data_IF_059891654122
#
_entry.id   IF_059891654122
#
_cell.length_a   1.000
_cell.length_b   1.000
_cell.length_c   1.000
_cell.angle_alpha   90.00
_cell.angle_beta   90.00
_cell.angle_gamma   90.00
#
_symmetry.space_group_name_H-M   'P 1'
#
loop_
_entity.id
_entity.type
_entity.pdbx_description
1 polymer ?
#
# COMPACT_ATOMS: atom_id res chain seq x y z
N UNK A 1 41.09 -10.16 27.12
CA UNK A 1 39.82 -10.22 27.17
C UNK A 1 39.61 -9.20 26.52
N UNK A 2 39.00 -8.50 25.56
CA UNK A 2 38.29 -7.71 24.52
C UNK A 2 36.87 -7.78 25.01
N UNK A 3 36.16 -6.58 25.19
CA UNK A 3 34.85 -6.45 25.38
C UNK A 3 34.04 -6.05 23.87
N UNK A 4 33.23 -7.04 24.20
CA UNK A 4 32.50 -7.43 22.97
C UNK A 4 31.48 -6.10 22.50
N UNK A 5 31.85 -5.32 21.36
CA UNK A 5 31.30 -4.82 20.84
C UNK A 5 29.90 -5.31 20.01
N UNK A 6 28.87 -4.81 20.47
CA UNK A 6 27.85 -4.57 19.44
C UNK A 6 27.55 -3.73 19.02
N UNK A 7 27.74 -3.61 17.21
CA UNK A 7 27.36 -2.75 16.77
C UNK A 7 25.87 -2.73 16.10
N UNK A 8 25.50 -1.88 16.52
CA UNK A 8 24.11 -1.13 16.07
C UNK A 8 23.97 -1.07 14.52
N UNK A 9 24.31 -2.05 13.68
CA UNK A 9 23.91 -1.47 11.85
C UNK A 9 22.74 -0.57 11.91
N UNK A 10 22.68 0.37 11.35
CA UNK A 10 21.45 1.45 11.40
C UNK A 10 20.51 0.25 10.55
N UNK A 11 19.68 -0.37 11.60
CA UNK A 11 18.08 -0.40 10.91
C UNK A 11 17.51 1.02 11.43
N UNK A 12 17.22 1.91 10.37
CA UNK A 12 16.59 3.71 10.52
C UNK A 12 15.11 3.74 11.48
N UNK A 13 15.80 4.40 12.22
CA UNK A 13 14.46 4.83 12.97
C UNK A 13 13.12 4.96 12.26
N UNK A 14 12.85 5.29 11.05
CA UNK A 14 11.51 5.10 10.26
C UNK A 14 10.98 3.68 9.79
N UNK A 15 11.98 2.59 9.88
CA UNK A 15 11.57 0.91 9.91
C UNK A 15 10.84 0.97 11.14
N UNK A 16 11.59 1.17 12.56
CA UNK A 16 10.60 1.09 14.01
C UNK A 16 9.48 2.19 13.82
N UNK A 17 9.97 3.14 13.28
CA UNK A 17 8.21 3.66 13.84
C UNK A 17 7.53 3.24 12.58
N UNK A 18 7.19 2.32 11.92
CA UNK A 18 6.33 1.66 10.63
C UNK A 18 6.05 0.64 11.38
N UNK A 19 7.34 0.03 11.82
CA UNK A 19 6.31 -1.24 12.50
C UNK A 19 5.79 -1.31 13.54
N UNK A 20 6.37 -0.07 14.49
CA UNK A 20 5.27 -0.21 15.70
C UNK A 20 3.82 0.89 15.34
N UNK A 21 3.96 1.86 14.14
CA UNK A 21 2.57 1.97 13.62
C UNK A 21 1.55 1.17 13.54
N UNK A 22 2.10 -0.36 12.61
CA UNK A 22 1.59 -1.17 12.35
C UNK A 22 0.77 -1.83 13.22
N UNK A 23 1.58 -2.14 14.31
CA UNK A 23 1.11 -2.48 15.93
C UNK A 23 -0.12 -1.57 16.38
N UNK A 24 0.38 -0.17 16.81
CA UNK A 24 -0.74 0.52 17.07
C UNK A 24 -1.92 0.48 15.84
N UNK A 25 -1.85 0.72 14.75
CA UNK A 25 -3.26 0.29 13.99
C UNK A 25 -3.96 -0.93 14.56
N UNK A 26 -3.59 -1.75 14.39
CA UNK A 26 -4.09 -3.29 15.01
C UNK A 26 -4.64 -3.38 16.15
N UNK A 27 -4.10 -2.96 17.04
CA UNK A 27 -4.39 -2.22 18.47
C UNK A 27 -5.52 -1.39 18.33
N UNK A 28 -5.73 -0.47 17.44
CA UNK A 28 -6.73 0.22 17.12
C UNK A 28 -8.43 0.31 16.53
N UNK A 29 -7.91 -0.66 15.83
CA UNK A 29 -8.76 -1.22 14.98
C UNK A 29 -9.74 -3.04 16.12
N UNK A 30 -8.92 -3.33 16.88
CA UNK A 30 -9.00 -3.89 18.06
C UNK A 30 -10.00 -3.43 18.73
N UNK A 31 -9.73 -2.16 19.21
CA UNK A 31 -10.33 -1.46 20.43
C UNK A 31 -11.71 -0.84 19.55
N UNK A 32 -11.74 -0.40 18.59
CA UNK A 32 -12.72 0.54 17.94
C UNK A 32 -14.00 -0.25 17.38
N UNK A 33 -13.17 -1.18 16.53
CA UNK A 33 -14.40 -1.90 15.75
C UNK A 33 -14.73 -3.58 15.88
N UNK A 34 -14.12 -3.73 16.92
CA UNK A 34 -14.65 -5.57 17.57
C UNK A 34 -14.86 -6.10 16.34
N UNK A 35 -15.76 -6.61 16.37
CA UNK A 35 -16.26 -7.66 14.94
C UNK A 35 -16.58 -6.96 14.14
N UNK A 36 -17.00 -5.69 13.86
CA UNK A 36 -17.04 -4.96 12.71
C UNK A 36 -15.98 -5.20 11.38
N UNK A 37 -17.16 -5.13 10.42
CA UNK A 37 -15.94 -4.88 9.07
C UNK A 37 -15.08 -3.68 8.54
N UNK A 38 -13.68 -4.08 8.66
CA UNK A 38 -12.81 -3.40 8.65
C UNK A 38 -12.02 -3.14 7.03
N UNK A 39 -12.05 -1.95 7.06
CA UNK A 39 -11.03 -1.36 5.63
C UNK A 39 -10.16 -0.57 5.72
N UNK A 40 -8.88 -0.95 5.99
CA UNK A 40 -7.49 -0.13 5.87
C UNK A 40 -6.95 -0.15 4.69
N UNK A 41 -7.06 1.71 4.65
CA UNK A 41 -6.47 2.19 3.11
C UNK A 41 -5.42 3.51 3.66
N UNK A 42 -4.28 3.35 2.62
CA UNK A 42 -3.30 4.55 3.19
C UNK A 42 -2.09 4.21 2.20
N UNK A 43 -1.12 5.37 1.90
CA UNK A 43 0.05 5.31 1.83
C UNK A 43 1.07 4.93 2.73
N UNK A 44 1.53 3.57 2.66
CA UNK A 44 2.36 3.32 3.86
C UNK A 44 3.54 3.56 4.17
N UNK A 45 4.56 3.91 3.08
CA UNK A 45 6.01 4.33 2.24
C UNK A 45 6.88 3.08 2.31
N UNK A 46 6.19 1.99 2.52
CA UNK A 46 7.04 0.41 2.46
C UNK A 46 6.13 -0.36 1.17
N UNK A 47 7.16 -0.99 0.89
CA UNK A 47 6.45 -1.71 -0.72
C UNK A 47 6.31 -3.24 0.14
N UNK A 48 5.01 -4.19 -0.49
CA UNK A 48 5.12 -5.63 0.19
C UNK A 48 6.07 -6.68 0.17
N UNK A 49 7.58 -6.33 0.32
CA UNK A 49 8.76 -7.06 1.23
C UNK A 49 8.90 -6.59 1.99
N UNK A 50 8.56 -5.21 2.81
CA UNK A 50 8.88 -5.02 4.10
C UNK A 50 7.72 -5.48 5.14
N UNK A 51 8.62 -5.88 6.34
CA UNK A 51 8.68 -6.22 7.38
C UNK A 51 7.03 -5.45 8.14
N UNK A 52 6.69 -4.49 7.76
CA UNK A 52 5.87 -3.50 8.14
C UNK A 52 4.70 -3.70 7.69
N UNK A 53 4.86 -4.32 5.97
CA UNK A 53 3.73 -4.83 5.09
C UNK A 53 3.21 -5.97 6.18
N UNK A 54 4.52 -6.86 6.49
CA UNK A 54 4.11 -8.62 6.34
C UNK A 54 3.53 -8.65 8.09
N UNK A 55 3.47 -7.51 9.22
CA UNK A 55 2.65 -7.23 10.37
C UNK A 55 1.21 -7.16 9.98
N UNK A 56 0.93 -6.10 9.22
CA UNK A 56 -0.64 -6.36 8.81
C UNK A 56 -1.16 -7.67 8.24
N UNK A 57 -0.52 -7.41 6.44
CA UNK A 57 -0.76 -8.97 6.37
C UNK A 57 -1.12 -10.26 6.60
N UNK A 58 -0.20 -10.21 8.09
CA UNK A 58 -0.05 -11.45 8.74
C UNK A 58 -1.14 -11.25 9.81
N UNK A 59 -1.79 -10.34 10.32
CA UNK A 59 -2.66 -10.56 10.97
C UNK A 59 -3.71 -10.93 10.96
N UNK A 60 -3.70 -11.98 11.75
CA UNK A 60 -5.49 -12.37 11.48
C UNK A 60 -6.89 -11.54 11.26
N UNK A 61 -6.64 -10.09 10.95
CA UNK A 61 -7.50 -8.87 11.55
C UNK A 61 -7.79 -8.51 9.81
N UNK A 62 -6.57 -8.46 8.83
CA UNK A 62 -6.51 -8.01 7.99
C UNK A 62 -5.91 -8.80 6.80
N UNK A 63 -6.13 -8.86 5.79
CA UNK A 63 -5.15 -9.26 4.48
C UNK A 63 -5.49 -7.99 3.19
N UNK A 64 -4.30 -8.19 2.43
CA UNK A 64 -4.13 -7.19 1.24
C UNK A 64 -5.01 -7.68 0.50
N UNK A 65 -5.86 -6.70 -0.30
CA UNK A 65 -7.07 -6.79 -1.24
C UNK A 65 -6.03 -6.83 -2.71
N UNK A 66 -5.35 -6.94 -3.06
CA UNK A 66 -4.58 -7.23 -4.10
C UNK A 66 -4.01 -8.63 -4.01
N UNK A 67 -3.80 -8.95 -2.87
CA UNK A 67 -3.39 -10.43 -2.62
C UNK A 67 -4.69 -11.31 -2.85
N UNK A 68 -6.09 -11.33 -2.25
CA UNK A 68 -7.56 -11.51 -2.19
C UNK A 68 -8.04 -11.39 -3.74
N UNK A 69 -7.65 -10.56 -4.31
CA UNK A 69 -8.41 -10.23 -5.28
C UNK A 69 -8.76 -11.29 -6.41
N UNK A 70 -9.47 -12.28 -7.25
CA UNK A 70 -9.89 -13.02 -8.12
C UNK A 70 -9.24 -12.34 -9.71
N UNK A 71 -9.66 -10.98 -9.53
CA UNK A 71 -9.57 -10.05 -11.13
C UNK A 71 -8.13 -9.36 -10.90
N UNK A 72 -7.12 -9.01 -11.14
CA UNK A 72 -6.31 -7.43 -11.18
C UNK A 72 -5.91 -7.26 -12.62
N UNK A 73 -6.50 -5.68 -12.16
CA UNK A 73 -5.89 -5.33 -12.75
C UNK A 73 -4.43 -4.01 -13.06
N UNK A 74 -3.46 -4.75 -12.72
CA UNK A 74 -2.34 -3.51 -12.39
C UNK A 74 -1.08 -3.92 -13.41
N UNK A 75 -1.14 -2.90 -14.57
CA UNK A 75 0.07 -2.32 -15.17
C UNK A 75 1.21 -2.00 -14.25
N UNK A 76 1.24 -1.62 -13.33
CA UNK A 76 1.82 -0.44 -13.02
C UNK A 76 2.07 -0.93 -11.02
N UNK A 77 3.01 -0.58 -10.57
CA UNK A 77 3.21 0.06 -9.00
C UNK A 77 2.32 1.14 -8.75
N UNK A 78 2.81 1.62 -7.64
CA UNK A 78 1.54 2.54 -7.51
C UNK A 78 2.26 4.04 -7.00
N UNK A 79 3.32 4.00 -6.97
CA UNK A 79 4.22 5.22 -7.40
C UNK A 79 4.97 5.16 -8.57
N UNK A 80 4.45 6.97 -8.82
CA UNK A 80 5.12 7.31 -10.39
C UNK A 80 6.01 8.50 -10.26
N UNK A 81 5.90 9.62 -8.82
CA UNK A 81 6.79 10.40 -9.01
C UNK A 81 6.72 11.59 -9.75
N UNK A 82 5.40 11.68 -11.05
CA UNK A 82 5.04 12.08 -12.15
C UNK A 82 5.53 11.94 -13.16
N UNK A 83 6.61 10.57 -13.23
CA UNK A 83 7.07 10.17 -14.29
C UNK A 83 6.22 9.09 -15.29
N UNK A 84 5.41 9.71 -16.47
CA UNK A 84 4.51 9.13 -17.35
C UNK A 84 5.24 8.19 -18.40
N UNK A 85 6.25 7.43 -17.92
CA UNK A 85 7.04 6.63 -19.14
C UNK A 85 8.13 5.86 -18.08
N UNK A 86 8.03 5.67 -16.64
CA UNK A 86 8.50 4.88 -15.24
C UNK A 86 7.10 4.12 -15.04
N UNK A 87 8.13 2.47 -14.38
CA UNK A 87 7.74 1.31 -14.19
C UNK A 87 7.86 0.83 -12.94
N UNK A 88 7.65 0.81 -12.26
CA UNK A 88 7.41 -0.23 -10.59
C UNK A 88 6.89 -1.07 -10.39
N UNK A 89 7.25 -2.28 -9.82
CA UNK A 89 6.29 -3.71 -9.30
C UNK A 89 5.76 -3.22 -8.21
N UNK A 90 6.49 -2.17 -7.43
CA UNK A 90 6.58 -1.96 -6.03
C UNK A 90 5.24 -1.12 -5.44
N UNK A 91 4.24 -1.49 -4.48
CA UNK A 91 3.36 -1.01 -4.53
C UNK A 91 3.43 -0.35 -2.98
N UNK A 92 3.43 0.96 -2.52
CA UNK A 92 3.30 1.57 -1.25
C UNK A 92 1.71 1.80 -0.73
N UNK A 93 0.65 2.41 -2.14
CA UNK A 93 -0.50 2.29 -1.45
C UNK A 93 -1.16 0.69 -1.24
N UNK A 94 -1.90 0.56 -0.24
CA UNK A 94 -2.91 -1.22 0.11
C UNK A 94 -3.82 -0.27 0.23
N UNK A 95 -4.88 -1.66 -0.03
CA UNK A 95 -5.89 -1.28 0.85
C UNK A 95 -6.38 -2.87 1.47
N UNK A 96 -6.27 -2.79 2.63
CA UNK A 96 -6.43 -4.24 3.54
C UNK A 96 -7.73 -4.40 4.16
N UNK A 97 -7.95 -5.39 4.02
CA UNK A 97 -9.80 -5.82 4.36
C UNK A 97 -9.83 -6.86 5.58
N UNK A 98 -10.88 -6.93 6.59
CA UNK A 98 -10.74 -7.81 7.16
C UNK A 98 -11.61 -9.20 6.76
N UNK A 99 -11.94 -10.37 7.37
CA UNK A 99 -12.07 -11.54 6.86
C UNK A 99 -13.57 -11.08 6.15
N UNK A 100 -14.23 -10.47 7.29
CA UNK A 100 -15.90 -10.28 6.78
C UNK A 100 -16.12 -9.49 5.38
N UNK A 101 -15.11 -9.42 4.89
CA UNK A 101 -15.15 -8.76 3.77
C UNK A 101 -14.55 -9.43 2.09
N UNK A 102 -15.04 -9.72 0.62
CA UNK A 102 -15.01 -10.15 -0.01
C UNK A 102 -14.19 -9.19 -0.98
N UNK A 103 -13.14 -9.47 -1.53
CA UNK A 103 -12.81 -8.81 -2.40
C UNK A 103 -13.03 -9.33 -4.21
N UNK A 104 -13.59 -8.55 -4.76
CA UNK A 104 -13.94 -8.81 -6.17
C UNK A 104 -13.46 -8.65 -7.32
N UNK A 105 -12.85 -7.32 -7.46
CA UNK A 105 -11.63 -6.69 -8.23
C UNK A 105 -10.68 -6.02 -7.64
N UNK A 106 -9.49 -5.52 -7.91
CA UNK A 106 -8.15 -4.96 -7.38
C UNK A 106 -7.45 -4.22 -8.88
N UNK A 107 -7.38 -2.78 -8.88
CA UNK A 107 -7.05 -2.56 -10.04
C UNK A 107 -6.01 -0.75 -9.58
N UNK A 108 -5.29 -0.70 -10.47
CA UNK A 108 -4.09 0.86 -10.28
C UNK A 108 -4.58 1.43 -11.81
N UNK A 109 -5.05 2.55 -11.34
CA UNK A 109 -5.53 3.49 -12.61
C UNK A 109 -4.62 4.11 -13.15
N UNK A 110 -4.12 4.51 -13.78
CA UNK A 110 -2.90 4.72 -14.80
C UNK A 110 -3.10 6.03 -15.75
N UNK A 111 -4.56 6.24 -15.55
CA UNK A 111 -4.94 7.19 -15.98
C UNK A 111 -3.98 8.53 -16.84
N UNK A 112 -3.69 9.52 -17.73
CA UNK A 112 -2.85 10.20 -17.65
C UNK A 112 -3.69 11.27 -18.66
N UNK A 113 -3.50 12.83 -17.97
CA UNK A 113 -4.20 13.52 -19.09
C UNK A 113 -3.14 14.59 -19.94
N UNK A 114 -3.31 15.59 -20.56
CA UNK A 114 -2.84 16.01 -21.31
C UNK A 114 -2.14 17.59 -21.00
N UNK A 115 -1.30 17.86 -20.88
CA UNK A 115 -0.96 19.35 -20.47
C UNK A 115 0.00 19.95 -21.71
N UNK A 116 -0.43 21.52 -22.46
CA UNK A 116 -0.04 22.35 -23.14
C UNK A 116 1.41 22.36 -22.74
N UNK A 117 2.92 22.16 -23.52
CA UNK A 117 4.26 22.97 -23.41
C UNK A 117 4.48 23.49 -23.84
N UNK A 118 3.68 23.74 -25.15
CA UNK A 118 4.17 24.85 -26.29
C UNK A 118 3.06 24.99 -27.19
N UNK A 119 2.89 25.71 -27.78
CA UNK A 119 2.12 25.85 -29.43
C UNK A 119 1.52 24.20 -29.83
N UNK A 120 1.21 23.97 -30.05
CA UNK A 120 0.75 22.78 -30.82
C UNK A 120 1.58 21.31 -30.05
N UNK A 121 1.91 21.68 -29.16
CA UNK A 121 3.04 20.79 -28.17
C UNK A 121 2.45 20.16 -27.13
N UNK A 122 1.49 19.12 -26.67
CA UNK A 122 0.94 18.68 -25.51
C UNK A 122 1.59 17.02 -25.19
N UNK A 123 1.87 17.27 -23.59
CA UNK A 123 2.74 16.12 -22.70
C UNK A 123 1.78 15.52 -21.64
N UNK A 124 2.04 14.45 -21.69
CA UNK A 124 1.29 13.30 -21.16
C UNK A 124 1.59 13.84 -19.43
N UNK A 125 0.45 14.06 -18.33
CA UNK A 125 0.58 14.51 -16.98
C UNK A 125 0.04 13.13 -16.20
N UNK A 126 0.42 12.71 -15.10
CA UNK A 126 -0.11 12.09 -13.85
C UNK A 126 -1.03 12.75 -13.34
N UNK A 127 -2.32 12.07 -12.68
CA UNK A 127 -3.08 13.03 -11.58
C UNK A 127 -2.42 13.58 -10.47
N UNK A 128 -1.71 12.42 -9.82
CA UNK A 128 -0.56 12.55 -8.79
C UNK A 128 0.50 12.11 -9.28
N UNK A 129 1.43 11.94 -8.33
CA UNK A 129 2.76 11.10 -8.16
C UNK A 129 2.55 9.70 -7.87
N UNK A 130 1.32 9.57 -7.26
CA UNK A 130 0.38 8.24 -6.38
C UNK A 130 -0.28 8.02 -8.17
N UNK A 131 -0.74 6.77 -8.62
CA UNK A 131 -1.67 6.02 -8.71
C UNK A 131 -2.86 5.42 -8.49
N UNK A 132 -4.15 6.17 -8.48
CA UNK A 132 -5.01 5.42 -6.94
C UNK A 132 -5.23 4.16 -7.27
N UNK A 133 -5.11 3.41 -5.93
CA UNK A 133 -5.62 1.78 -6.00
C UNK A 133 -7.16 1.90 -6.05
N UNK A 134 -7.51 0.83 -6.61
CA UNK A 134 -9.48 0.76 -6.10
C UNK A 134 -9.21 -1.06 -6.29
N UNK A 135 -10.45 -0.98 -5.09
CA UNK A 135 -10.61 -2.48 -4.82
C UNK A 135 -12.32 -2.62 -4.71
N UNK A 136 -13.13 -3.57 -5.55
CA UNK A 136 -14.54 -3.77 -5.58
C UNK A 136 -14.65 -4.73 -4.29
N UNK A 137 -15.00 -4.10 -3.37
CA UNK A 137 -15.65 -5.61 -2.28
C UNK A 137 -17.37 -5.43 -1.85
N UNK A 138 -17.46 -6.61 -1.33
CA UNK A 138 -18.81 -6.86 -0.51
C UNK A 138 -18.58 -7.43 0.88
N UNK A 139 -19.90 -7.52 1.52
CA UNK A 139 -19.46 -8.19 2.46
C UNK A 139 -19.85 -9.73 2.37
N UNK A 140 -19.07 -10.58 2.99
CA UNK A 140 -19.22 -11.84 3.03
C UNK A 140 -20.39 -12.66 3.22
N UNK A 141 -21.08 -13.66 2.49
CA UNK A 141 -22.07 -14.39 3.02
C UNK A 141 -21.65 -15.43 4.05
#
# INVERSE_FOLDING_TARGET
MLPCRASARGASLRGTARSESAKLVLAKIQEMCGSEPVILAGDFNVDQHDESYALLNNSETLDDSYELSPVRHTLNGTFNNHNTTGFSGERIDHIFVSPALKVLRYGILIDTYRSREAENIYVARTLSDHYPVVAVIKLAE
#
